data_IF_922640318212
#
_entry.id   IF_922640318212
#
_cell.length_a   1.000
_cell.length_b   1.000
_cell.length_c   1.000
_cell.angle_alpha   90.00
_cell.angle_beta   90.00
_cell.angle_gamma   90.00
#
_symmetry.space_group_name_H-M   'P 1'
#
loop_
_entity.id
_entity.type
_entity.pdbx_description
1 polymer ?
#
# COMPACT_ATOMS: atom_id res chain seq x y z
N UNK A 1 -14.38 -7.14 30.50
CA UNK A 1 -13.65 -5.76 29.36
C UNK A 1 -12.86 -6.85 28.43
N UNK A 2 -12.88 -6.94 27.10
CA UNK A 2 -11.58 -7.43 25.84
C UNK A 2 -10.69 -6.61 25.89
N UNK A 3 -9.68 -7.31 25.77
CA UNK A 3 -8.25 -7.09 25.99
C UNK A 3 -7.92 -5.91 24.82
N UNK A 4 -7.47 -4.75 25.20
CA UNK A 4 -6.73 -4.09 23.89
C UNK A 4 -5.15 -4.48 23.39
N UNK A 5 -5.42 -4.69 22.04
CA UNK A 5 -3.96 -4.43 21.29
C UNK A 5 -3.16 -3.62 22.08
N UNK A 6 -2.02 -4.10 22.34
CA UNK A 6 -0.84 -2.98 22.31
C UNK A 6 -0.31 -3.00 21.22
N UNK A 7 -0.41 -1.76 20.40
CA UNK A 7 0.44 -1.67 19.13
C UNK A 7 1.18 -0.82 19.10
N UNK A 8 2.37 -1.22 18.67
CA UNK A 8 3.80 -0.13 18.67
C UNK A 8 4.22 0.25 17.38
N UNK A 9 4.00 1.78 17.27
CA UNK A 9 4.48 2.11 15.89
C UNK A 9 5.84 2.92 16.16
N UNK A 10 6.23 1.92 15.29
CA UNK A 10 8.02 2.14 15.35
C UNK A 10 8.34 2.91 13.87
N UNK A 11 8.78 4.24 14.17
CA UNK A 11 9.05 5.32 13.12
C UNK A 11 7.68 5.99 13.37
N UNK A 12 8.24 7.68 12.97
CA UNK A 12 7.21 8.70 13.22
C UNK A 12 7.13 9.45 11.99
N UNK A 13 6.76 8.66 10.69
CA UNK A 13 6.67 9.16 9.07
C UNK A 13 5.40 10.23 9.25
N UNK A 14 5.88 10.95 8.41
CA UNK A 14 4.45 11.87 7.74
C UNK A 14 3.20 11.61 7.58
N UNK A 15 3.09 10.73 6.74
CA UNK A 15 2.01 9.81 6.77
C UNK A 15 1.34 9.07 8.29
N UNK A 16 2.40 8.71 9.12
CA UNK A 16 1.96 8.38 10.42
C UNK A 16 1.15 9.55 11.28
N UNK A 17 2.00 10.27 11.35
CA UNK A 17 1.42 11.56 11.99
C UNK A 17 -0.13 12.18 11.58
N UNK A 18 -0.27 12.41 9.70
CA UNK A 18 -1.18 13.03 9.11
C UNK A 18 -2.59 12.55 9.03
N UNK A 19 -2.13 10.63 9.00
CA UNK A 19 -3.42 10.17 8.40
C UNK A 19 -3.43 8.54 9.38
N UNK A 20 -2.35 7.58 9.71
CA UNK A 20 -2.51 6.34 10.35
C UNK A 20 -3.00 6.66 11.71
N UNK A 21 -2.42 7.71 12.71
CA UNK A 21 -2.52 7.62 14.11
C UNK A 21 -3.89 8.09 14.21
N UNK A 22 -4.44 9.27 13.52
CA UNK A 22 -5.60 9.52 13.56
C UNK A 22 -6.90 8.59 13.32
N UNK A 23 -6.87 7.72 12.42
CA UNK A 23 -7.60 6.53 12.06
C UNK A 23 -7.27 5.35 13.09
N UNK A 24 -6.22 5.28 13.31
CA UNK A 24 -6.17 4.29 14.57
C UNK A 24 -6.90 4.37 15.60
N UNK A 25 -7.09 5.65 16.30
CA UNK A 25 -7.40 6.63 17.06
C UNK A 25 -9.05 5.98 17.57
N UNK A 26 -9.55 6.27 16.48
CA UNK A 26 -10.98 5.81 16.33
C UNK A 26 -11.67 4.43 16.47
N UNK A 27 -10.27 3.31 16.42
CA UNK A 27 -10.70 2.01 17.17
C UNK A 27 -10.63 1.68 18.55
N UNK A 28 -11.47 1.34 19.04
CA UNK A 28 -11.52 1.59 20.58
C UNK A 28 -10.48 0.46 20.84
N UNK A 29 -10.52 -0.61 20.54
CA UNK A 29 -9.57 -1.56 21.18
C UNK A 29 -8.10 -1.64 20.73
N UNK A 30 -7.51 -0.52 20.17
CA UNK A 30 -6.06 -0.57 19.87
C UNK A 30 -5.50 0.71 20.75
N UNK A 31 -4.56 0.51 21.95
CA UNK A 31 -3.57 1.79 22.25
C UNK A 31 -2.14 1.69 21.65
N UNK A 32 -2.13 2.74 21.34
CA UNK A 32 -0.64 2.91 20.90
C UNK A 32 0.15 3.44 21.26
N UNK A 33 1.71 3.10 21.34
CA UNK A 33 2.70 3.79 21.83
C UNK A 33 3.69 3.87 20.65
N UNK A 34 4.56 4.99 20.89
CA UNK A 34 5.21 5.33 19.31
C UNK A 34 6.82 5.52 19.71
N UNK A 35 7.52 5.12 19.42
CA UNK A 35 9.18 4.88 18.90
C UNK A 35 9.38 5.77 17.73
N UNK A 36 10.16 6.85 18.30
CA UNK A 36 11.10 7.49 17.52
C UNK A 36 12.54 8.31 17.85
N UNK A 37 13.34 7.91 16.75
CA UNK A 37 14.78 8.25 17.33
C UNK A 37 14.76 9.94 17.11
N UNK A 38 14.34 10.51 15.85
CA UNK A 38 14.60 12.02 15.15
C UNK A 38 13.62 12.97 16.30
N UNK A 39 12.61 12.42 16.36
CA UNK A 39 11.33 13.44 16.82
C UNK A 39 11.36 12.97 18.37
N UNK A 40 11.01 14.43 18.92
CA UNK A 40 11.14 14.75 20.82
C UNK A 40 9.63 14.97 20.93
N UNK A 41 8.59 14.36 21.95
CA UNK A 41 7.53 15.36 22.64
C UNK A 41 6.64 14.39 23.18
N UNK A 42 5.71 14.82 23.88
CA UNK A 42 4.95 14.49 24.68
C UNK A 42 4.32 13.27 24.22
N UNK A 43 4.20 12.27 22.52
CA UNK A 43 3.31 11.39 22.18
C UNK A 43 4.82 10.19 22.23
N UNK A 44 5.60 10.94 22.27
CA UNK A 44 7.07 9.45 22.02
C UNK A 44 7.21 8.62 23.28
N UNK A 45 6.49 7.58 23.24
CA UNK A 45 6.88 6.66 24.17
C UNK A 45 8.27 5.72 24.49
N UNK A 46 8.75 6.07 23.13
CA UNK A 46 10.54 5.00 23.31
C UNK A 46 11.00 6.17 22.26
N UNK A 47 12.49 6.20 22.34
CA UNK A 47 13.58 6.92 21.51
C UNK A 47 14.59 5.92 20.81
N UNK A 48 14.69 4.82 21.23
CA UNK A 48 15.31 3.33 20.81
C UNK A 48 14.21 1.94 20.24
N UNK A 49 14.76 2.02 18.89
CA UNK A 49 13.76 0.93 18.34
C UNK A 49 13.66 -0.45 19.29
N UNK A 50 15.30 -0.95 19.90
CA UNK A 50 15.17 -2.24 20.18
C UNK A 50 14.84 -2.23 21.61
N UNK A 51 14.79 -1.28 22.37
CA UNK A 51 14.05 -1.18 23.44
C UNK A 51 12.73 -0.97 23.36
N UNK A 52 11.95 -0.26 22.33
CA UNK A 52 10.68 -0.08 21.82
C UNK A 52 9.79 -2.20 21.55
N UNK A 53 10.77 -3.07 21.00
CA UNK A 53 10.22 -4.01 20.34
C UNK A 53 10.59 -5.04 22.08
N UNK A 54 11.66 -5.15 22.18
CA UNK A 54 11.96 -5.81 23.83
C UNK A 54 10.73 -5.28 24.63
N UNK A 55 10.10 -4.51 24.68
CA UNK A 55 8.82 -3.89 25.43
C UNK A 55 7.74 -5.42 25.17
N UNK A 56 7.46 -5.80 24.24
CA UNK A 56 7.26 -7.37 23.76
C UNK A 56 5.22 -6.47 23.49
N UNK A 57 5.28 -5.73 22.44
CA UNK A 57 3.75 -5.56 21.88
C UNK A 57 3.38 -6.24 21.30
N UNK A 58 1.52 -6.38 21.59
CA UNK A 58 1.11 -7.26 20.50
C UNK A 58 0.96 -6.90 19.10
N UNK A 59 1.39 -6.28 18.49
CA UNK A 59 1.41 -5.42 16.97
C UNK A 59 2.13 -4.93 17.18
N UNK A 60 3.47 -4.78 16.02
CA UNK A 60 4.09 -4.04 15.54
C UNK A 60 3.96 -3.30 14.17
N UNK A 61 3.70 -1.27 14.05
CA UNK A 61 3.58 -1.03 12.85
C UNK A 61 4.86 -0.57 12.26
N UNK A 62 5.31 -1.05 11.72
CA UNK A 62 6.96 -0.18 11.25
C UNK A 62 6.57 1.35 9.87
N UNK A 63 6.58 2.14 10.28
CA UNK A 63 6.80 3.57 9.35
C UNK A 63 7.89 3.79 9.36
N UNK A 64 8.98 3.37 8.83
CA UNK A 64 10.43 4.05 8.95
C UNK A 64 10.69 4.32 7.22
N UNK A 65 11.93 4.47 7.04
CA UNK A 65 12.54 4.84 5.66
C UNK A 65 12.64 3.33 5.12
N UNK A 66 12.41 3.10 3.80
CA UNK A 66 12.56 1.90 3.05
C UNK A 66 13.54 0.93 2.87
N UNK A 67 14.78 1.60 2.97
CA UNK A 67 15.71 0.62 3.52
C UNK A 67 15.65 0.04 4.90
N UNK A 68 15.23 0.67 5.89
CA UNK A 68 14.92 -0.08 7.33
C UNK A 68 13.75 -1.31 7.31
N UNK A 69 12.98 -1.57 6.33
CA UNK A 69 11.64 -2.06 6.62
C UNK A 69 12.40 -3.32 6.15
N UNK A 70 13.23 -4.08 6.37
CA UNK A 70 13.34 -5.39 6.29
C UNK A 70 14.07 -5.71 7.45
N UNK A 71 15.38 -5.26 7.25
CA UNK A 71 15.89 -5.27 8.94
C UNK A 71 15.08 -5.27 10.14
N UNK A 72 13.82 -4.32 10.30
CA UNK A 72 13.02 -4.38 11.39
C UNK A 72 12.33 -5.26 11.57
N UNK A 73 11.57 -5.61 10.30
CA UNK A 73 10.73 -6.65 10.09
C UNK A 73 11.14 -8.26 10.67
N UNK A 74 12.34 -8.36 10.06
CA UNK A 74 12.76 -9.45 10.05
C UNK A 74 13.75 -9.57 11.90
N UNK A 75 14.38 -8.64 12.84
CA UNK A 75 13.67 -8.71 14.32
C UNK A 75 12.39 -8.54 14.78
N UNK A 76 11.55 -8.09 14.30
CA UNK A 76 10.20 -8.18 15.07
C UNK A 76 9.62 -9.79 15.35
N UNK A 77 9.29 -9.77 13.86
CA UNK A 77 9.73 -11.66 13.65
C UNK A 77 10.17 -12.60 14.45
N UNK A 78 11.43 -11.96 14.38
CA UNK A 78 12.21 -13.28 15.10
C UNK A 78 11.56 -13.30 16.94
N UNK A 79 11.80 -12.01 17.10
CA UNK A 79 10.94 -11.32 19.10
C UNK A 79 9.48 -12.25 18.73
N UNK A 80 9.11 -12.63 18.08
CA UNK A 80 7.51 -13.49 18.05
C UNK A 80 6.79 -12.36 18.52
N UNK A 81 6.48 -11.55 17.76
CA UNK A 81 5.77 -10.56 17.50
C UNK A 81 5.02 -9.99 16.25
N UNK A 82 3.44 -9.81 16.22
CA UNK A 82 2.93 -10.10 15.41
C UNK A 82 3.61 -8.50 14.29
N UNK A 83 3.13 -8.57 12.99
CA UNK A 83 3.59 -7.33 12.42
C UNK A 83 2.82 -7.00 11.30
N UNK A 84 3.05 -5.43 11.42
CA UNK A 84 2.36 -4.67 9.87
C UNK A 84 3.59 -3.72 9.40
N UNK A 85 4.26 -3.71 8.10
CA UNK A 85 5.18 -3.00 7.72
C UNK A 85 4.50 -2.36 6.59
N UNK A 86 4.91 -0.24 6.16
CA UNK A 86 4.17 -0.14 5.95
C UNK A 86 4.74 -0.23 4.05
N UNK A 87 4.13 -0.05 2.73
CA UNK A 87 4.54 -0.09 1.56
C UNK A 87 6.23 0.08 1.29
N UNK A 88 6.69 0.20 0.98
CA UNK A 88 7.34 -1.85 0.24
C UNK A 88 7.82 -2.23 1.65
N UNK A 89 7.29 -3.63 1.70
CA UNK A 89 7.54 -4.32 2.73
C UNK A 89 8.84 -4.74 2.82
N UNK A 90 9.49 -5.07 1.45
CA UNK A 90 10.83 -5.35 1.54
C UNK A 90 11.40 -4.98 -0.20
N UNK A 91 12.67 -4.62 -0.22
CA UNK A 91 13.53 -3.99 -1.69
C UNK A 91 13.25 -5.12 -2.82
N UNK A 92 12.92 -6.62 -2.78
CA UNK A 92 12.99 -7.63 -3.45
C UNK A 92 12.22 -8.90 -3.11
N UNK A 93 11.79 -9.67 -4.00
CA UNK A 93 11.17 -10.85 -3.45
C UNK A 93 11.65 -11.94 -3.04
N UNK A 94 13.05 -12.18 -3.07
CA UNK A 94 13.86 -12.87 -2.27
C UNK A 94 13.77 -12.41 -0.54
N UNK A 95 14.00 -11.47 -0.51
CA UNK A 95 13.47 -10.65 1.28
C UNK A 95 12.34 -10.69 1.60
N UNK A 96 11.52 -10.39 0.49
CA UNK A 96 9.61 -10.85 0.87
C UNK A 96 9.20 -12.26 1.32
N UNK A 97 9.95 -13.49 0.79
CA UNK A 97 10.27 -15.06 0.75
C UNK A 97 11.01 -15.10 1.91
N UNK A 98 11.63 -14.69 2.36
CA UNK A 98 12.42 -15.22 3.65
C UNK A 98 11.26 -14.09 4.69
N UNK A 99 10.78 -12.89 5.05
CA UNK A 99 10.11 -12.67 6.07
C UNK A 99 8.96 -13.33 6.16
N UNK A 100 7.96 -13.81 4.79
CA UNK A 100 7.08 -14.96 4.80
C UNK A 100 7.23 -16.03 5.58
N UNK A 101 8.16 -16.77 5.56
CA UNK A 101 8.84 -17.76 5.89
C UNK A 101 8.72 -18.03 7.16
N UNK A 102 9.55 -16.54 8.11
CA UNK A 102 10.13 -16.65 8.96
C UNK A 102 8.52 -16.67 10.06
N UNK A 103 7.78 -15.34 9.13
CA UNK A 103 6.07 -15.44 9.58
C UNK A 103 5.18 -16.68 10.10
N UNK A 104 5.20 -17.57 8.50
CA UNK A 104 4.71 -18.89 8.63
C UNK A 104 5.12 -19.96 9.91
N UNK A 105 6.47 -20.02 10.04
CA UNK A 105 7.42 -20.68 10.84
C UNK A 105 6.55 -20.83 12.22
N UNK A 106 6.71 -19.11 12.62
CA UNK A 106 6.27 -18.67 13.86
C UNK A 106 4.76 -18.58 14.30
N UNK A 107 3.82 -18.55 13.40
CA UNK A 107 2.20 -18.11 13.13
C UNK A 107 1.97 -17.22 13.48
N UNK A 108 2.72 -15.99 13.02
CA UNK A 108 2.39 -14.49 13.09
C UNK A 108 1.75 -13.95 11.97
N UNK A 109 1.17 -13.05 12.55
CA UNK A 109 0.54 -12.23 11.40
C UNK A 109 1.68 -11.31 11.03
N UNK A 110 1.76 -11.24 8.98
CA UNK A 110 2.82 -10.11 8.92
C UNK A 110 1.86 -9.45 7.52
N UNK A 111 1.65 -8.62 7.29
CA UNK A 111 1.12 -7.71 6.79
C UNK A 111 1.71 -6.20 6.10
N UNK A 112 1.33 -6.24 4.44
CA UNK A 112 1.68 -5.03 3.65
C UNK A 112 0.50 -4.16 3.92
N UNK A 113 0.97 -2.47 4.34
CA UNK A 113 -0.21 -1.70 4.09
C UNK A 113 -0.09 -0.91 2.88
N UNK A 114 -0.81 -1.61 2.44
CA UNK A 114 -1.22 -1.06 0.56
C UNK A 114 -2.50 -0.70 1.52
N UNK A 115 -2.93 0.28 2.01
CA UNK A 115 -3.87 0.67 2.28
C UNK A 115 -5.16 1.29 1.55
N UNK A 116 -4.94 2.11 0.04
CA UNK A 116 -5.85 2.45 -0.44
C UNK A 116 -7.24 1.36 -0.74
N UNK A 117 -6.14 0.24 -1.13
CA UNK A 117 -7.44 -0.57 -1.76
C UNK A 117 -8.38 -1.31 -0.41
N UNK A 118 -8.21 -0.88 0.46
CA UNK A 118 -9.64 -0.94 1.58
C UNK A 118 -10.68 -0.13 1.58
N UNK A 119 -10.75 0.87 0.77
CA UNK A 119 -11.53 1.67 0.83
C UNK A 119 -13.15 1.41 0.03
N UNK A 120 -14.33 1.54 0.17
CA UNK A 120 -15.54 0.82 -0.05
C UNK A 120 -15.84 1.92 -1.51
N UNK A 121 -15.12 2.37 -2.03
CA UNK A 121 -15.30 3.26 -3.42
C UNK A 121 -14.95 2.00 -4.36
N UNK A 122 -13.75 1.14 -3.95
CA UNK A 122 -13.63 -0.24 -4.81
C UNK A 122 -14.51 -1.23 -4.87
N UNK A 123 -15.23 -1.38 -3.86
CA UNK A 123 -16.36 -1.73 -4.26
C UNK A 123 -17.32 -1.75 -4.62
N UNK A 124 -18.04 -0.70 -4.34
CA UNK A 124 -18.37 0.09 -5.23
C UNK A 124 -18.25 0.24 -6.60
N UNK A 125 -17.38 0.39 -7.55
CA UNK A 125 -16.85 0.29 -8.71
C UNK A 125 -17.30 -0.79 -9.07
N UNK A 126 -16.80 -1.80 -8.29
CA UNK A 126 -17.04 -3.67 -8.58
C UNK A 126 -18.27 -3.45 -8.80
N UNK A 127 -19.07 -3.02 -8.00
CA UNK A 127 -21.26 -3.12 -8.49
C UNK A 127 -21.35 -2.31 -9.21
N UNK A 128 -20.82 -1.26 -9.47
CA UNK A 128 -21.40 -0.46 -10.67
C UNK A 128 -21.08 -0.91 -12.16
N UNK A 129 -20.01 -1.76 -11.89
CA UNK A 129 -19.77 -2.80 -13.67
C UNK A 129 -20.25 -3.97 -13.75
N UNK A 130 -21.04 -4.43 -12.29
CA UNK A 130 -21.30 -5.74 -12.44
C UNK A 130 -20.16 -6.93 -12.28
N UNK A 131 -19.17 -6.35 -11.67
CA UNK A 131 -18.15 -7.26 -11.49
C UNK A 131 -17.03 -7.52 -12.26
N UNK A 132 -15.94 -8.17 -11.96
CA UNK A 132 -14.56 -8.35 -12.50
C UNK A 132 -14.54 -8.84 -14.27
N UNK A 133 -15.36 -9.75 -14.55
CA UNK A 133 -16.03 -10.20 -15.70
C UNK A 133 -16.01 -9.08 -16.56
N UNK A 134 -16.85 -8.01 -16.23
CA UNK A 134 -16.73 -7.00 -17.43
C UNK A 134 -16.25 -6.21 -17.31
N UNK A 135 -14.71 -5.88 -16.43
CA UNK A 135 -13.78 -5.03 -16.70
C UNK A 135 -12.74 -5.53 -18.08
N UNK A 136 -12.81 -4.82 -18.52
CA UNK A 136 -11.56 -5.03 -19.76
C UNK A 136 -10.13 -3.97 -20.06
N UNK A 137 -10.28 -2.94 -18.99
CA UNK A 137 -9.13 -2.25 -18.91
C UNK A 137 -9.10 -1.33 -17.68
N UNK A 138 -7.58 -1.25 -17.11
CA UNK A 138 -7.79 -0.06 -16.22
C UNK A 138 -6.42 0.73 -16.40
N UNK A 139 -6.62 1.83 -16.30
CA UNK A 139 -5.60 3.30 -16.37
C UNK A 139 -5.65 3.66 -14.89
N UNK A 140 -4.03 4.44 -14.62
CA UNK A 140 -3.82 4.86 -13.56
C UNK A 140 -2.88 5.46 -13.89
N UNK A 141 -2.97 6.70 -12.86
CA UNK A 141 -2.11 8.14 -13.15
C UNK A 141 -1.12 7.99 -11.94
N UNK A 142 -0.42 8.05 -11.34
CA UNK A 142 0.22 8.50 -10.43
C UNK A 142 1.63 9.42 -10.27
N UNK A 143 1.81 11.00 -10.35
CA UNK A 143 2.15 11.37 -10.32
C UNK A 143 2.27 12.42 -8.60
N UNK A 144 3.50 12.98 -8.18
CA UNK A 144 4.03 13.76 -7.50
C UNK A 144 4.57 14.93 -8.15
N UNK A 145 4.81 16.25 -7.43
CA UNK A 145 5.49 17.59 -7.69
C UNK A 145 6.65 16.79 -7.02
N UNK A 146 8.31 17.43 -7.19
CA UNK A 146 8.98 16.92 -6.20
C UNK A 146 9.09 17.69 -4.99
N UNK A 147 9.08 16.99 -3.98
CA UNK A 147 8.83 17.18 -2.57
C UNK A 147 10.18 17.58 -1.72
N UNK A 148 10.42 18.32 -0.72
CA UNK A 148 11.82 19.03 -0.38
C UNK A 148 12.03 17.94 0.09
N UNK A 149 11.57 17.09 0.95
CA UNK A 149 11.91 15.35 1.50
C UNK A 149 12.10 14.71 0.49
N UNK A 150 11.98 14.63 -0.49
CA UNK A 150 12.66 13.83 -1.61
C UNK A 150 14.12 14.68 -2.36
N UNK A 151 14.13 15.84 -1.88
CA UNK A 151 15.64 16.06 -1.92
C UNK A 151 16.76 15.28 -1.16
N UNK A 152 16.67 14.80 -0.08
CA UNK A 152 16.87 13.67 0.59
C UNK A 152 17.10 12.37 0.43
N UNK A 153 16.48 11.88 -0.88
CA UNK A 153 16.63 11.00 -1.49
C UNK A 153 17.94 10.84 -2.51
N UNK A 154 18.96 11.40 -1.81
CA UNK A 154 19.82 11.74 -2.23
C UNK A 154 20.71 9.74 -1.82
N UNK A 155 19.94 9.41 -1.22
CA UNK A 155 20.42 7.96 -0.98
C UNK A 155 19.44 7.24 -2.07
N UNK A 156 20.47 6.47 -2.43
CA UNK A 156 20.65 5.48 -3.76
C UNK A 156 19.64 3.89 -3.51
N UNK A 157 18.80 4.14 -2.63
CA UNK A 157 18.40 3.16 -1.88
C UNK A 157 16.29 3.35 -1.58
N UNK A 158 16.27 4.50 -2.47
CA UNK A 158 14.52 4.89 -2.78
C UNK A 158 14.62 6.01 -3.77
N UNK A 159 13.78 4.80 -4.95
CA UNK A 159 13.41 5.55 -5.81
C UNK A 159 11.80 5.56 -6.31
N UNK A 160 11.50 6.44 -7.46
CA UNK A 160 9.80 6.62 -7.52
C UNK A 160 9.89 4.87 -7.57
N UNK A 161 10.20 4.15 -8.57
CA UNK A 161 9.98 2.95 -8.31
C UNK A 161 9.59 2.54 -7.34
N UNK A 162 10.67 1.95 -6.29
CA UNK A 162 10.58 1.78 -5.18
C UNK A 162 9.42 2.46 -4.37
N UNK A 163 9.23 3.42 -4.32
CA UNK A 163 7.90 4.25 -3.66
C UNK A 163 6.47 3.65 -3.94
N UNK A 164 6.30 3.87 -5.61
CA UNK A 164 4.88 3.62 -6.40
C UNK A 164 4.76 2.58 -7.19
N UNK A 165 5.77 1.47 -7.34
CA UNK A 165 5.60 0.12 -7.75
C UNK A 165 4.41 -0.78 -6.78
N UNK A 166 4.61 -0.79 -5.85
CA UNK A 166 3.38 -1.01 -4.69
C UNK A 166 2.32 -0.90 -5.14
N UNK A 167 1.87 0.14 -5.63
CA UNK A 167 0.27 0.28 -5.78
C UNK A 167 0.11 -0.13 -7.45
N UNK A 168 0.95 -0.20 -8.80
CA UNK A 168 0.72 -0.64 -9.37
C UNK A 168 0.45 -2.35 -9.16
N UNK A 169 1.63 -2.52 -8.69
CA UNK A 169 1.19 -4.22 -8.69
C UNK A 169 -0.06 -4.70 -7.48
N UNK A 170 -0.51 -4.24 -6.69
CA UNK A 170 -1.60 -4.20 -6.19
C UNK A 170 -2.90 -4.07 -7.09
N UNK A 171 -2.77 -2.79 -8.10
CA UNK A 171 -4.26 -3.13 -9.13
C UNK A 171 -3.71 -4.20 -9.61
N UNK A 172 -2.66 -4.49 -9.83
CA UNK A 172 -2.87 -5.77 -11.12
C UNK A 172 -3.02 -6.82 -10.33
N UNK A 173 -2.49 -6.96 -9.09
CA UNK A 173 -3.01 -8.33 -7.79
C UNK A 173 -4.73 -8.42 -7.91
N UNK A 174 -5.19 -7.33 -7.29
CA UNK A 174 -6.24 -7.51 -7.19
C UNK A 174 -7.29 -7.64 -8.18
N UNK A 175 -6.93 -7.09 -9.78
CA UNK A 175 -7.70 -7.11 -10.50
C UNK A 175 -7.74 -8.33 -11.99
N UNK A 176 -6.24 -9.13 -11.71
CA UNK A 176 -6.09 -10.04 -12.29
C UNK A 176 -6.27 -11.65 -11.58
N UNK A 177 -6.65 -11.87 -10.85
CA UNK A 177 -6.64 -13.02 -10.17
C UNK A 177 -5.40 -13.97 -10.16
N UNK A 178 -4.26 -13.19 -10.67
CA UNK A 178 -3.41 -14.03 -10.46
C UNK A 178 -3.03 -14.45 -11.95
N UNK A 179 -3.84 -14.72 -12.97
CA UNK A 179 -3.54 -15.01 -13.83
C UNK A 179 -3.04 -14.09 -15.35
N UNK A 180 -1.72 -13.76 -14.84
CA UNK A 180 -0.72 -12.43 -15.48
C UNK A 180 -0.27 -13.04 -16.94
N UNK A 181 -0.39 -12.96 -17.95
CA UNK A 181 0.39 -12.99 -19.26
C UNK A 181 1.18 -12.58 -19.68
N UNK A 182 1.38 -11.27 -19.14
CA UNK A 182 2.16 -10.38 -20.07
C UNK A 182 2.58 -9.15 -18.89
N UNK A 183 3.91 -8.95 -18.97
CA UNK A 183 4.07 -7.31 -18.23
C UNK A 183 5.41 -6.67 -18.72
N UNK A 184 4.63 -5.49 -19.14
CA UNK A 184 6.45 -4.43 -20.04
C UNK A 184 6.14 -3.59 -18.70
N UNK A 185 7.46 -2.90 -18.57
CA UNK A 185 7.57 -1.70 -18.18
C UNK A 185 8.41 -0.73 -18.94
N UNK A 186 8.62 0.55 -18.98
CA UNK A 186 9.55 1.21 -19.05
C UNK A 186 9.91 2.04 -18.22
N UNK A 187 11.08 2.74 -17.87
CA UNK A 187 11.82 3.37 -17.27
C UNK A 187 12.34 4.87 -17.50
N UNK A 188 11.46 5.60 -17.43
CA UNK A 188 11.85 7.01 -17.85
C UNK A 188 12.63 7.52 -16.84
N UNK A 189 13.47 8.36 -17.19
CA UNK A 189 14.40 9.63 -16.83
C UNK A 189 14.95 9.03 -15.24
N UNK A 190 16.40 9.34 -15.64
CA UNK A 190 17.31 8.87 -14.39
C UNK A 190 17.59 10.09 -14.12
N UNK A 191 18.12 9.98 -12.63
CA UNK A 191 19.03 11.28 -12.09
C UNK A 191 20.50 11.15 -12.21
N UNK A 192 21.43 11.66 -12.01
CA UNK A 192 23.02 11.82 -11.86
C UNK A 192 23.41 10.25 -12.02
N UNK A 193 22.30 9.77 -10.06
CA UNK A 193 22.64 9.27 -9.71
C UNK A 193 21.77 7.59 -10.03
N UNK A 194 21.57 7.31 -11.57
CA UNK A 194 20.58 6.49 -11.79
C UNK A 194 19.22 5.76 -11.30
N UNK A 195 18.95 6.85 -10.35
CA UNK A 195 17.33 6.56 -9.36
C UNK A 195 16.19 6.70 -10.77
N UNK A 196 15.48 6.19 -10.82
CA UNK A 196 14.23 6.22 -11.79
C UNK A 196 13.17 7.29 -11.17
N UNK A 197 12.87 8.53 -12.06
CA UNK A 197 11.87 8.88 -11.80
C UNK A 197 10.36 9.06 -12.06
N UNK A 198 10.72 8.27 -13.09
CA UNK A 198 9.04 7.94 -13.86
C UNK A 198 9.21 6.56 -14.48
N UNK A 199 8.28 5.31 -14.32
CA UNK A 199 7.90 4.48 -15.35
C UNK A 199 6.62 4.02 -15.63
N UNK A 200 6.03 3.60 -16.96
CA UNK A 200 5.18 3.12 -17.23
C UNK A 200 5.29 1.70 -17.16
N UNK A 201 3.80 1.40 -16.63
CA UNK A 201 3.76 -0.19 -16.79
C UNK A 201 2.70 -0.91 -17.66
N UNK A 202 2.50 -1.84 -18.49
CA UNK A 202 1.97 -2.52 -19.51
C UNK A 202 1.53 -4.17 -18.81
N UNK A 203 0.35 -4.80 -18.22
CA UNK A 203 0.11 -5.76 -18.06
C UNK A 203 -0.61 -5.92 -18.63
N UNK A 204 -1.75 -7.57 -18.99
CA UNK A 204 -2.47 -8.35 -19.92
C UNK A 204 -2.75 -9.55 -19.33
N UNK A 205 -3.72 -9.99 -19.29
CA UNK A 205 -4.17 -11.50 -19.47
C UNK A 205 -4.97 -11.51 -20.68
N UNK A 206 -5.94 -12.79 -21.05
CA UNK A 206 -6.71 -13.21 -21.38
C UNK A 206 -7.96 -12.34 -21.66
N UNK A 207 -8.25 -11.65 -20.46
CA UNK A 207 -9.40 -10.90 -20.66
C UNK A 207 -9.33 -9.54 -20.17
N UNK A 208 -8.37 -8.84 -19.51
CA UNK A 208 -8.35 -7.74 -18.96
C UNK A 208 -6.80 -7.22 -19.22
N UNK A 209 -6.75 -5.50 -19.29
CA UNK A 209 -5.37 -4.92 -20.06
C UNK A 209 -4.81 -4.34 -18.77
N UNK A 210 -4.27 -3.94 -18.26
CA UNK A 210 -3.79 -2.45 -17.18
C UNK A 210 -2.68 -1.82 -17.83
N UNK A 211 -2.65 -0.34 -17.75
CA UNK A 211 -1.82 0.63 -18.07
C UNK A 211 -1.92 2.01 -17.06
N UNK A 212 -0.50 1.67 -16.73
CA UNK A 212 -0.21 2.55 -15.04
C UNK A 212 1.17 3.38 -15.98
N UNK A 213 0.81 4.71 -14.76
CA UNK A 213 2.10 5.76 -15.07
C UNK A 213 2.25 6.32 -13.78
N UNK A 214 3.90 6.74 -13.45
CA UNK A 214 3.68 7.18 -12.31
C UNK A 214 5.43 7.78 -12.46
N UNK A 215 5.45 8.51 -11.60
CA UNK A 215 6.41 9.28 -11.75
C UNK A 215 6.41 10.60 -10.73
N UNK A 216 7.47 11.01 -10.49
CA UNK A 216 8.03 12.46 -9.11
C UNK A 216 8.78 13.81 -9.90
N UNK A 217 8.46 15.02 -9.61
CA UNK A 217 8.93 15.84 -10.02
C UNK A 217 7.89 16.13 -11.24
N UNK A 218 6.77 15.60 -11.54
CA UNK A 218 5.60 16.17 -12.52
C UNK A 218 4.56 16.50 -11.45
N UNK A 219 3.55 17.25 -12.49
CA UNK A 219 1.97 18.24 -11.70
C UNK A 219 1.86 17.16 -11.11
N UNK A 220 0.82 17.18 -9.76
CA UNK A 220 0.12 16.61 -9.55
C UNK A 220 -1.31 15.56 -10.06
N UNK A 221 -1.22 14.25 -10.14
CA UNK A 221 -2.50 13.48 -10.82
C UNK A 221 -2.32 12.35 -9.90
N UNK A 222 -3.55 11.67 -9.46
CA UNK A 222 -4.01 10.67 -8.79
C UNK A 222 -5.14 10.23 -9.23
N UNK A 223 -5.28 9.48 -10.17
CA UNK A 223 -6.00 8.53 -11.05
C UNK A 223 -5.96 7.57 -10.84
N UNK A 224 -7.36 6.63 -11.53
CA UNK A 224 -7.43 5.31 -11.73
C UNK A 224 -8.88 5.66 -12.42
N UNK A 225 -8.52 4.96 -13.98
CA UNK A 225 -10.23 5.21 -14.60
C UNK A 225 -10.09 3.43 -14.89
N UNK A 226 -11.33 3.07 -14.85
CA UNK A 226 -12.01 1.33 -14.62
C UNK A 226 -13.06 1.68 -16.22
N UNK A 227 -12.56 0.71 -17.32
CA UNK A 227 -13.33 0.65 -18.29
C UNK A 227 -13.74 -0.47 -18.59
N UNK A 228 -15.20 -0.83 -18.41
CA UNK A 228 -16.45 -2.09 -18.70
C UNK A 228 -16.92 -2.29 -19.65
N UNK A 229 -17.58 -2.99 -20.53
CA UNK A 229 -18.36 -3.24 -21.48
C UNK A 229 -18.97 -1.96 -21.56
N UNK A 230 -19.64 -1.41 -20.73
CA UNK A 230 -20.74 -0.62 -21.22
C UNK A 230 -20.39 0.77 -20.28
N UNK A 231 -19.60 0.93 -19.42
CA UNK A 231 -19.28 2.08 -18.80
C UNK A 231 -17.64 2.46 -18.27
N UNK A 232 -17.91 3.70 -18.29
CA UNK A 232 -16.26 4.39 -18.13
C UNK A 232 -16.05 4.89 -16.62
N UNK A 233 -15.73 4.50 -15.79
CA UNK A 233 -15.74 5.28 -14.55
C UNK A 233 -14.50 6.03 -14.17
N UNK A 234 -14.54 7.11 -13.85
CA UNK A 234 -13.27 7.42 -13.15
C UNK A 234 -13.11 8.27 -11.81
N UNK A 235 -12.30 7.31 -11.38
CA UNK A 235 -11.80 7.99 -9.99
C UNK A 235 -10.67 9.38 -9.97
N UNK A 236 -10.91 10.57 -10.17
CA UNK A 236 -10.35 11.52 -10.55
C UNK A 236 -9.44 11.88 -9.90
N UNK A 237 -9.93 12.29 -8.24
CA UNK A 237 -8.55 12.77 -7.47
C UNK A 237 -8.36 11.55 -5.98
N UNK A 238 -7.12 11.73 -5.91
CA UNK A 238 -6.15 11.40 -4.33
C UNK A 238 -6.66 9.79 -4.94
N UNK A 239 -7.36 9.06 -5.89
CA UNK A 239 -7.21 7.86 -5.95
C UNK A 239 -6.46 6.83 -5.09
N UNK A 240 -5.06 7.19 -4.90
CA UNK A 240 -3.65 6.37 -3.82
C UNK A 240 -3.71 6.79 -2.37
N UNK A 241 -4.92 7.83 -2.21
CA UNK A 241 -5.07 8.53 -0.97
C UNK A 241 -5.92 9.22 -0.90
N UNK A 242 -7.37 8.51 -0.60
CA UNK A 242 -8.56 8.73 -0.84
C UNK A 242 -8.70 9.35 0.85
N UNK A 243 -9.41 10.50 1.05
CA UNK A 243 -9.63 10.93 2.29
C UNK A 243 -10.84 10.35 3.08
N UNK A 244 -10.46 10.25 4.44
CA UNK A 244 -11.40 9.78 5.35
C UNK A 244 -12.30 10.81 5.60
N UNK A 245 -12.14 11.75 5.88
CA UNK A 245 -13.18 13.15 6.28
C UNK A 245 -14.29 13.48 5.17
N UNK A 246 -13.96 13.10 4.03
CA UNK A 246 -14.53 13.72 2.77
C UNK A 246 -15.51 12.94 1.89
N UNK A 247 -16.83 13.01 0.66
CA UNK A 247 -17.24 11.82 0.32
C UNK A 247 -16.36 12.06 -1.23
N UNK A 248 -16.43 10.76 -1.41
CA UNK A 248 -15.50 10.69 -2.44
C UNK A 248 -16.38 10.74 -4.00
N UNK A 249 -15.92 11.60 -5.48
CA UNK A 249 -16.67 12.03 -6.67
C UNK A 249 -16.02 10.60 -7.08
N UNK A 250 -17.12 9.96 -7.96
CA UNK A 250 -17.14 8.95 -9.12
C UNK A 250 -17.86 9.44 -10.29
N UNK A 251 -17.33 9.50 -11.36
CA UNK A 251 -17.98 10.30 -12.91
C UNK A 251 -17.85 8.85 -13.26
N UNK A 252 -19.15 8.46 -14.24
CA UNK A 252 -20.08 7.65 -15.11
C UNK A 252 -20.04 7.73 -16.03
N UNK A 253 -19.32 7.30 -17.22
CA UNK A 253 -19.83 7.45 -18.33
C UNK A 253 -20.63 6.52 -19.32
N UNK A 254 -21.62 6.31 -19.73
CA UNK A 254 -22.26 5.34 -20.32
C UNK A 254 -23.40 5.83 -21.62
N UNK A 255 -23.31 4.77 -22.51
CA UNK A 255 -24.28 5.49 -23.95
C UNK A 255 -23.70 7.43 -23.99
N UNK A 256 -23.14 7.88 -23.97
CA UNK A 256 -22.42 9.21 -24.13
C UNK A 256 -22.89 9.98 -22.89
N UNK A 257 -23.62 9.45 -21.95
CA UNK A 257 -24.13 10.39 -21.19
C UNK A 257 -22.91 10.64 -19.82
N UNK A 258 -22.92 11.58 -19.06
CA UNK A 258 -22.48 11.42 -18.13
C UNK A 258 -22.94 12.04 -16.54
N UNK A 259 -22.77 10.96 -15.58
CA UNK A 259 -23.27 10.83 -14.07
C UNK A 259 -22.24 11.28 -13.18
N UNK A 260 -22.52 12.07 -12.33
CA UNK A 260 -21.58 11.92 -11.17
C UNK A 260 -22.47 11.61 -9.98
N UNK A 261 -21.63 10.60 -8.98
CA UNK A 261 -22.11 10.06 -7.62
C UNK A 261 -21.33 10.51 -6.97
N UNK A 262 -21.68 10.64 -5.56
CA UNK A 262 -20.78 10.51 -4.45
C UNK A 262 -20.91 9.84 -3.23
N UNK A 263 -19.61 8.83 -3.27
CA UNK A 263 -19.67 7.68 -2.52
C UNK A 263 -19.42 8.17 -0.76
N UNK A 264 -20.59 7.63 0.09
CA UNK A 264 -19.95 8.09 1.43
C UNK A 264 -18.82 8.29 1.82
N UNK A 265 -18.41 9.38 3.00
CA UNK A 265 -16.91 8.88 3.87
C UNK A 265 -16.84 7.62 4.50
N UNK A 266 -15.50 7.16 4.16
CA UNK A 266 -14.98 5.90 4.14
C UNK A 266 -13.38 6.53 4.66
N UNK A 267 -13.07 5.52 5.65
CA UNK A 267 -11.66 5.51 6.43
C UNK A 267 -10.98 3.65 6.01
N UNK A 268 -9.94 4.13 4.59
CA UNK A 268 -9.44 2.88 4.48
C UNK A 268 -8.36 2.61 5.22
N UNK A 269 -7.88 3.08 6.28
CA UNK A 269 -7.00 2.80 7.12
C UNK A 269 -7.30 2.07 8.02
N UNK A 270 -8.43 2.21 8.77
CA UNK A 270 -9.79 2.18 9.59
C UNK A 270 -10.15 0.87 9.35
N UNK A 271 -10.81 0.50 7.52
CA UNK A 271 -11.20 -1.13 7.41
C UNK A 271 -9.71 -1.90 7.12
N UNK A 272 -9.16 -1.62 6.98
CA UNK A 272 -7.49 -2.35 6.99
C UNK A 272 -7.18 -2.68 8.51
N UNK A 273 -7.70 -1.70 9.28
CA UNK A 273 -6.98 -2.41 10.53
C UNK A 273 -8.42 -3.39 10.83
N UNK A 274 -9.14 -3.19 11.03
CA UNK A 274 -10.30 -4.77 11.09
C UNK A 274 -10.10 -5.25 10.92
N UNK A 275 -9.75 -6.19 9.41
CA UNK A 275 -9.36 -6.87 8.99
C UNK A 275 -7.77 -7.68 9.86
N UNK A 276 -6.95 -6.58 9.90
CA UNK A 276 -5.71 -7.30 10.60
C UNK A 276 -6.19 -7.74 12.00
N UNK A 277 -7.51 -6.63 12.77
CA UNK A 277 -8.01 -7.59 14.23
C UNK A 277 -8.50 -8.48 13.83
N UNK A 278 -9.48 -9.32 13.19
CA UNK A 278 -10.37 -9.99 12.64
C UNK A 278 -9.21 -11.21 12.16
N UNK A 279 -7.65 -11.21 11.56
CA UNK A 279 -7.12 -11.81 11.21
C UNK A 279 -6.26 -12.27 12.56
N UNK A 280 -6.06 -11.44 13.17
CA UNK A 280 -4.98 -11.76 14.78
C UNK A 280 -6.00 -12.61 15.42
N UNK A 281 -7.69 -12.24 15.88
CA UNK A 281 -8.70 -12.72 16.63
C UNK A 281 -8.55 -14.63 16.06
N UNK A 282 -8.63 -14.58 15.03
CA UNK A 282 -8.58 -15.95 13.97
C UNK A 282 -7.42 -16.89 14.21
N UNK A 283 -6.56 -16.56 13.92
CA UNK A 283 -4.93 -16.74 13.94
C UNK A 283 -5.12 -17.29 12.33
N UNK A 284 -5.87 -16.74 11.09
CA UNK A 284 -5.80 -17.00 9.89
C UNK A 284 -4.60 -15.82 9.07
N UNK A 285 -3.77 -16.04 8.52
CA UNK A 285 -2.73 -15.29 7.81
C UNK A 285 -2.83 -15.57 6.47
N UNK A 286 -2.77 -16.45 6.06
CA UNK A 286 -2.71 -17.29 4.95
C UNK A 286 -2.96 -16.12 3.49
N UNK A 287 -4.27 -15.42 3.51
CA UNK A 287 -4.50 -14.60 2.74
C UNK A 287 -3.51 -12.85 2.56
N UNK A 288 -2.77 -13.05 3.91
CA UNK A 288 -2.17 -11.92 3.89
C UNK A 288 -0.83 -12.03 3.32
N UNK A 289 0.07 -13.43 3.73
CA UNK A 289 0.89 -13.94 3.12
C UNK A 289 1.47 -13.91 1.26
N UNK A 290 -0.31 -14.79 0.89
CA UNK A 290 -0.65 -14.73 -0.83
C UNK A 290 -0.36 -13.46 -1.08
N UNK A 291 -1.18 -12.90 -0.54
CA UNK A 291 -1.06 -11.40 -1.14
C UNK A 291 0.58 -10.40 -1.27
N UNK A 292 1.17 -10.62 -0.14
CA UNK A 292 2.50 -9.76 -0.10
C UNK A 292 3.14 -10.64 -1.49
N UNK A 293 3.46 -12.16 -0.90
CA UNK A 293 3.82 -12.48 -2.42
C UNK A 293 3.85 -12.51 -3.54
N UNK A 294 2.24 -12.53 -4.07
CA UNK A 294 1.83 -11.99 -5.25
C UNK A 294 2.13 -10.91 -5.49
N UNK A 295 2.31 -9.68 -4.88
CA UNK A 295 2.21 -8.43 -5.00
C UNK A 295 3.95 -8.29 -5.30
N UNK A 296 4.52 -8.61 -4.39
CA UNK A 296 6.47 -9.11 -4.78
C UNK A 296 6.94 -9.49 -6.21
N UNK A 297 6.12 -10.55 -6.53
CA UNK A 297 6.75 -10.91 -8.07
C UNK A 297 6.19 -10.38 -9.02
N UNK A 298 4.62 -9.15 -8.82
CA UNK A 298 4.27 -8.21 -9.96
C UNK A 298 5.28 -7.63 -10.04
N UNK A 299 6.25 -6.55 -8.75
CA UNK A 299 6.83 -5.91 -8.91
C UNK A 299 8.34 -6.37 -9.34
N UNK A 300 8.87 -7.74 -8.92
CA UNK A 300 9.74 -8.18 -9.61
C UNK A 300 9.68 -8.40 -11.26
N UNK A 301 8.56 -8.92 -11.65
CA UNK A 301 8.46 -8.62 -13.10
C UNK A 301 8.26 -7.34 -13.74
N UNK A 302 7.83 -6.49 -12.95
CA UNK A 302 7.79 -5.16 -13.21
C UNK A 302 9.16 -4.23 -13.34
N UNK A 303 9.77 -4.88 -12.86
CA UNK A 303 11.33 -4.49 -12.70
C UNK A 303 12.63 -4.19 -13.37
N UNK A 304 12.48 -6.20 -13.71
CA UNK A 304 13.32 -6.42 -14.79
C UNK A 304 12.93 -6.68 -16.25
N UNK A 305 11.43 -6.22 -16.63
CA UNK A 305 10.87 -6.37 -18.12
C UNK A 305 10.99 -4.96 -18.28
N UNK A 306 12.09 -4.79 -18.03
CA UNK A 306 11.84 -3.11 -19.67
C UNK A 306 12.35 -3.54 -20.95
N UNK A 307 12.03 -3.17 -21.88
CA UNK A 307 12.25 -2.88 -23.37
C UNK A 307 13.59 -2.28 -23.17
#
# INVERSE_FOLDING_TARGET
>A
MKKKINLLLLGYSSFAQRRLIKSINKIKNIRISICSKSKKGKNISFNNYIKAINSKPDLVYISLTNHLHYKYAKIVLKKNINLIVDKPLAFNLKQTKELVRIAKKRKLLLSEAIVFNYHYVFKKILKIINGLNNLEYIHSNFNVPQIKSLKKINDTKSDCFMDMSPYAASLIELHFNNKLDKIISFKESFTDKKNIKSFSVFAKNKKMKYYGNFGVGKEYISQIIFYSKEKIIYLNHQAFALPSNKKVQLVIKSKNKYQTIYIKKDDSIKNYFNIILKSLKSKKYDNHYKKIINNAQIKEKIKFKSL
#
